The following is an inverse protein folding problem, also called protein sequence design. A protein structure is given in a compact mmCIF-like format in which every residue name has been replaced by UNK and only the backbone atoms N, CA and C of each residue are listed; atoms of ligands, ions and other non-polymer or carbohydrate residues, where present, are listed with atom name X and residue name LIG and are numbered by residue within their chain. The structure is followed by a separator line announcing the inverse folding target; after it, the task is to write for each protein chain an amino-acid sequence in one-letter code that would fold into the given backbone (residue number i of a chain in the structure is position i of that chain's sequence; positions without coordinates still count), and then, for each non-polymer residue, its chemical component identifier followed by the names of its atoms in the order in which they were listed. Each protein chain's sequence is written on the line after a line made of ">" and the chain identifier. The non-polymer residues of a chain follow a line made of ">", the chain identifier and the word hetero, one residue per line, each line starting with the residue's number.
data_IF_884024185244
#
_entry.id   IF_884024185244
#
_cell.length_a   1.000
_cell.length_b   1.000
_cell.length_c   1.000
_cell.angle_alpha   90.00
_cell.angle_beta   90.00
_cell.angle_gamma   90.00
#
_symmetry.space_group_name_H-M   'P 1'
#
loop_
_entity.id
_entity.type
_entity.pdbx_description
1 polymer ?
#
# COMPACT_ATOMS: atom_id res chain seq x y z
N UNK A 1 25.06 26.76 21.05
CA UNK A 1 24.59 27.23 19.95
C UNK A 1 24.74 26.39 18.98
N UNK A 2 23.57 25.55 18.19
CA UNK A 2 23.55 24.35 16.74
C UNK A 2 22.17 25.22 16.35
N UNK A 3 22.23 26.03 15.73
CA UNK A 3 21.56 26.23 14.13
C UNK A 3 21.20 24.50 13.89
N UNK A 4 20.11 23.89 14.30
CA UNK A 4 19.46 22.87 13.53
C UNK A 4 18.72 23.71 12.64
N UNK A 5 19.19 23.03 11.52
CA UNK A 5 18.14 23.23 10.09
C UNK A 5 16.82 24.11 9.64
N UNK A 6 16.58 25.07 9.57
CA UNK A 6 14.86 25.11 8.95
C UNK A 6 14.22 23.82 8.01
N UNK A 7 13.80 23.59 8.60
CA UNK A 7 12.62 22.55 8.47
C UNK A 7 12.18 22.99 7.41
N UNK A 8 12.41 22.22 6.25
CA UNK A 8 11.84 23.18 4.81
C UNK A 8 9.77 23.11 5.09
N UNK A 9 9.11 23.95 5.02
CA UNK A 9 7.75 24.26 5.52
C UNK A 9 7.34 23.46 4.48
N UNK A 10 6.22 22.53 4.88
CA UNK A 10 5.43 21.80 4.21
C UNK A 10 5.89 20.16 3.79
N UNK A 11 6.17 19.88 4.56
CA UNK A 11 6.74 18.56 4.97
C UNK A 11 6.03 17.93 5.82
N UNK A 12 5.13 17.03 5.48
CA UNK A 12 4.50 16.08 6.46
C UNK A 12 4.92 14.53 6.55
N UNK A 13 5.08 13.84 7.72
CA UNK A 13 5.36 12.28 7.87
C UNK A 13 4.21 11.75 7.50
N UNK A 14 4.75 10.70 6.64
CA UNK A 14 3.71 9.53 6.09
C UNK A 14 4.00 8.17 6.48
N UNK A 15 3.49 7.40 6.68
CA UNK A 15 3.23 6.16 5.98
C UNK A 15 3.17 6.01 4.76
N UNK A 16 3.85 5.43 3.97
CA UNK A 16 4.07 4.82 2.66
C UNK A 16 3.33 3.63 2.59
N UNK A 17 2.56 2.88 1.72
CA UNK A 17 2.01 1.42 2.33
C UNK A 17 2.28 1.12 0.02
N UNK A 18 2.65 0.14 0.25
CA UNK A 18 2.57 -0.65 -1.33
C UNK A 18 2.22 -1.87 -0.98
N UNK A 19 1.24 -2.18 -1.84
CA UNK A 19 1.25 -3.92 -2.12
C UNK A 19 0.71 -4.43 -3.62
N UNK A 20 1.58 -5.41 -3.25
CA UNK A 20 1.33 -6.18 -4.76
C UNK A 20 -0.39 -7.26 -4.76
N UNK A 21 -0.95 -6.57 -5.33
CA UNK A 21 -1.98 -7.90 -6.15
C UNK A 21 -2.47 -7.90 -7.75
N UNK A 22 -3.25 -8.78 -7.78
CA UNK A 22 -3.95 -9.28 -9.10
C UNK A 22 -4.62 -7.72 -9.80
N UNK A 23 -4.53 -7.44 -10.95
CA UNK A 23 -5.05 -6.44 -11.75
C UNK A 23 -6.34 -6.32 -11.32
N UNK A 24 -7.17 -7.40 -10.79
CA UNK A 24 -8.48 -7.49 -11.13
C UNK A 24 -9.05 -7.17 -9.17
N UNK A 25 -7.99 -7.28 -9.06
CA UNK A 25 -8.33 -6.57 -7.17
C UNK A 25 -8.01 -5.28 -6.84
N UNK A 26 -7.52 -4.60 -7.69
CA UNK A 26 -7.16 -3.12 -7.47
C UNK A 26 -8.02 -2.56 -6.91
N UNK A 27 -9.00 -1.94 -7.39
CA UNK A 27 -10.30 -1.59 -7.11
C UNK A 27 -10.89 -1.78 -5.85
N UNK A 28 -11.02 -3.71 -5.30
CA UNK A 28 -11.70 -3.29 -4.30
C UNK A 28 -10.41 -2.96 -3.09
N UNK A 29 -8.94 -2.90 -3.17
CA UNK A 29 -8.19 -2.28 -2.47
C UNK A 29 -8.13 -1.45 -2.02
N UNK A 30 -8.27 -0.42 -2.94
CA UNK A 30 -8.43 0.82 -3.32
C UNK A 30 -9.67 1.74 -2.69
N UNK A 31 -10.85 0.36 -2.69
CA UNK A 31 -11.92 1.06 -1.97
C UNK A 31 -12.43 0.95 -0.02
N UNK A 32 -11.51 -0.11 -0.14
CA UNK A 32 -11.14 -0.63 1.29
C UNK A 32 -10.23 0.44 1.89
N UNK A 33 -9.44 0.87 1.25
CA UNK A 33 -8.39 2.16 1.54
C UNK A 33 -9.00 3.31 2.06
N UNK A 34 -10.41 3.49 1.22
CA UNK A 34 -11.27 4.93 1.34
C UNK A 34 -12.21 4.96 2.07
N UNK A 35 -12.63 3.88 2.89
CA UNK A 35 -13.27 3.53 4.11
C UNK A 35 -12.67 3.64 5.38
N UNK A 36 -11.65 4.06 5.15
CA UNK A 36 -10.27 4.34 6.46
C UNK A 36 -9.89 5.94 6.27
N UNK A 37 -9.80 6.04 5.16
CA UNK A 37 -8.98 7.15 4.83
C UNK A 37 -8.75 7.85 3.44
N UNK A 38 -9.38 9.43 3.47
CA UNK A 38 -10.11 9.40 1.71
C UNK A 38 -8.82 9.57 0.89
N UNK A 39 -7.44 9.09 1.73
CA UNK A 39 -6.25 9.31 0.69
C UNK A 39 -5.85 10.93 0.77
N UNK A 40 -6.16 11.64 1.11
CA UNK A 40 -5.65 13.34 0.41
C UNK A 40 -4.08 13.56 0.67
N UNK A 41 -4.12 14.09 -0.63
CA UNK A 41 -2.88 14.84 -0.85
C UNK A 41 -3.21 16.28 -1.37
N UNK A 42 -3.14 17.43 -0.24
CA UNK A 42 -2.81 18.75 -0.61
C UNK A 42 -4.43 18.76 -0.56
N UNK A 43 -5.35 19.74 -2.10
CA UNK A 43 -6.56 19.69 -2.67
C UNK A 43 -7.25 18.58 -3.10
N UNK A 44 -6.37 17.32 -3.03
CA UNK A 44 -6.79 16.25 -3.90
C UNK A 44 -7.23 14.71 -2.58
N UNK A 45 -8.43 14.30 -2.83
CA UNK A 45 -8.54 13.00 -2.68
C UNK A 45 -8.17 11.64 -3.43
N UNK A 46 -8.62 10.30 -2.63
CA UNK A 46 -8.58 9.36 -3.14
C UNK A 46 -7.30 9.02 -4.25
N UNK A 47 -5.82 9.70 -3.57
CA UNK A 47 -4.18 10.09 -4.55
C UNK A 47 -4.00 7.71 -4.55
N UNK A 48 -3.71 7.46 -5.02
CA UNK A 48 -2.65 6.51 -5.33
C UNK A 48 -1.96 6.02 -6.85
N UNK A 49 -1.30 5.65 -6.28
CA UNK A 49 -0.06 5.23 -7.92
C UNK A 49 -0.63 4.02 -7.99
N UNK A 50 -0.69 3.46 -9.19
CA UNK A 50 -0.82 1.84 -9.61
C UNK A 50 0.03 2.04 -11.04
N UNK A 51 0.79 1.13 -11.09
CA UNK A 51 1.96 0.90 -12.11
C UNK A 51 0.37 0.22 -13.33
N UNK A 52 0.90 0.93 -14.63
CA UNK A 52 -0.07 0.91 -15.69
C UNK A 52 0.35 -0.50 -16.83
N UNK A 53 1.49 -0.75 -16.60
CA UNK A 53 1.57 -2.43 -16.72
C UNK A 53 1.82 -3.32 -15.38
N UNK A 54 1.02 -4.49 -15.79
CA UNK A 54 1.00 -5.68 -14.72
C UNK A 54 2.68 -6.04 -14.37
N UNK A 55 3.78 -6.14 -13.64
CA UNK A 55 5.05 -7.29 -13.35
C UNK A 55 4.39 -8.78 -13.11
N UNK A 56 5.63 -9.94 -12.72
CA UNK A 56 5.38 -10.79 -12.50
C UNK A 56 5.67 -11.11 -11.04
N UNK A 57 4.66 -11.59 -10.67
CA UNK A 57 5.30 -12.34 -8.88
C UNK A 57 5.07 -13.45 -9.50
N UNK A 58 6.29 -14.11 -7.81
CA UNK A 58 6.78 -15.54 -7.77
C UNK A 58 6.77 -16.15 -6.62
N UNK A 59 6.09 -17.28 -6.45
CA UNK A 59 6.09 -17.89 -5.03
C UNK A 59 5.73 -19.57 -5.69
N UNK A 60 6.12 -20.56 -4.74
CA UNK A 60 6.31 -21.85 -4.31
C UNK A 60 5.28 -22.41 -2.99
N UNK A 61 3.96 -22.29 -3.11
CA UNK A 61 3.31 -22.45 -1.95
C UNK A 61 3.93 -24.06 -1.32
N UNK A 62 4.12 -24.05 -0.24
CA UNK A 62 4.54 -25.22 0.64
C UNK A 62 3.02 -25.93 1.38
N UNK A 63 3.78 -27.03 2.00
CA UNK A 63 2.87 -27.39 2.87
C UNK A 63 2.32 -26.78 4.11
N UNK A 64 0.77 -26.58 3.93
CA UNK A 64 0.54 -26.14 5.19
C UNK A 64 -0.40 -24.81 4.43
N UNK A 65 0.21 -23.92 3.38
CA UNK A 65 -0.53 -23.29 2.73
C UNK A 65 -1.80 -23.24 2.19
N UNK A 66 -2.77 -22.30 2.08
CA UNK A 66 -3.95 -22.39 1.77
C UNK A 66 -4.22 -21.40 0.44
N UNK A 67 -3.63 -21.58 -0.66
CA UNK A 67 -3.44 -20.64 -1.78
C UNK A 67 -4.61 -20.60 -2.97
N UNK A 68 -5.24 -19.67 -2.61
CA UNK A 68 -5.72 -19.12 -3.77
C UNK A 68 -5.33 -19.56 -5.43
N UNK A 69 -4.37 -19.13 -5.24
CA UNK A 69 -3.71 -19.30 -7.08
C UNK A 69 -2.39 -20.22 -7.05
N UNK A 70 -1.59 -21.02 -7.47
CA UNK A 70 -0.91 -21.89 -7.58
C UNK A 70 -0.72 -23.14 -7.07
N UNK A 71 -0.09 -23.94 -7.25
CA UNK A 71 -0.03 -25.49 -6.99
C UNK A 71 1.30 -25.99 -6.14
N UNK A 72 0.86 -26.78 -4.34
CA UNK A 72 2.07 -26.67 -3.66
C UNK A 72 3.16 -27.65 -4.12
N UNK A 73 4.12 -27.46 -3.80
CA UNK A 73 5.48 -27.74 -4.11
C UNK A 73 5.85 -27.31 -5.69
N UNK A 74 4.90 -26.34 -6.15
CA UNK A 74 5.13 -25.85 -7.62
C UNK A 74 5.34 -24.63 -7.96
N UNK A 75 6.53 -24.44 -8.63
CA UNK A 75 6.47 -22.45 -9.00
C UNK A 75 5.53 -22.24 -9.80
N UNK A 76 5.05 -20.91 -9.32
CA UNK A 76 3.78 -20.15 -10.01
C UNK A 76 4.19 -19.24 -10.38
N UNK A 77 3.64 -18.63 -11.29
CA UNK A 77 4.19 -17.15 -11.71
C UNK A 77 3.28 -16.83 -12.33
N UNK A 78 2.04 -15.34 -11.68
CA UNK A 78 1.32 -14.87 -11.76
C UNK A 78 1.62 -13.16 -12.16
N UNK A 79 0.53 -12.81 -12.68
CA UNK A 79 0.34 -11.22 -13.15
C UNK A 79 0.23 -10.58 -12.51
N UNK A 80 1.02 -9.24 -11.98
CA UNK A 80 0.85 -8.47 -10.38
C UNK A 80 0.80 -7.13 -10.68
N UNK A 81 0.18 -6.30 -10.07
CA UNK A 81 0.15 -4.88 -9.84
C UNK A 81 0.69 -4.47 -8.95
N UNK A 82 1.48 -3.18 -8.33
CA UNK A 82 1.94 -2.66 -7.29
C UNK A 82 0.71 -1.04 -7.57
N UNK A 83 0.55 -1.08 -6.42
CA UNK A 83 -0.84 -0.44 -5.72
C UNK A 83 0.03 0.76 -4.92
N UNK A 84 0.18 1.74 -4.18
CA UNK A 84 0.55 2.58 -3.46
C UNK A 84 0.26 3.95 -3.39
N UNK A 85 0.09 3.82 -2.28
CA UNK A 85 -0.82 4.87 -1.50
C UNK A 85 0.37 5.67 -0.09
N UNK A 86 -0.75 6.70 0.25
CA UNK A 86 0.05 7.29 1.39
C UNK A 86 -1.07 7.60 2.92
N UNK A 87 -0.61 7.72 4.16
CA UNK A 87 -1.65 8.05 4.80
C UNK A 87 -0.81 8.71 6.16
N UNK A 88 -1.27 9.55 6.49
CA UNK A 88 -0.29 10.29 7.98
C UNK A 88 0.54 9.63 8.46
N UNK A 89 1.53 9.62 9.68
CA UNK A 89 2.18 8.65 10.03
C UNK A 89 0.82 9.10 11.48
N UNK A 90 0.31 7.92 11.54
CA UNK A 90 -0.63 7.62 12.74
C UNK A 90 -0.37 5.91 12.86
N UNK A 91 0.03 5.36 14.07
CA UNK A 91 0.07 3.78 13.76
C UNK A 91 -1.54 3.58 14.29
N UNK A 92 -2.05 3.99 14.64
CA UNK A 92 -3.97 3.38 14.76
C UNK A 92 -4.40 3.19 13.37
N UNK A 93 -4.02 4.32 12.50
CA UNK A 93 -4.62 4.36 10.81
C UNK A 93 -3.94 3.55 10.38
N UNK A 94 -2.37 3.06 10.10
CA UNK A 94 -1.67 2.32 9.21
C UNK A 94 -2.62 0.81 9.88
N UNK A 95 -2.39 0.55 10.85
CA UNK A 95 -3.35 -0.98 11.47
C UNK A 95 -4.65 -1.12 11.01
N UNK A 96 -5.60 -0.15 10.86
CA UNK A 96 -6.32 0.02 10.31
C UNK A 96 -6.30 0.17 8.74
N UNK A 97 -5.60 0.34 8.04
CA UNK A 97 -5.20 0.23 6.70
C UNK A 97 -4.88 -0.89 6.05
N UNK A 98 -3.90 -1.63 7.08
CA UNK A 98 -3.44 -2.93 6.68
C UNK A 98 -4.94 -3.61 7.20
N UNK A 99 -5.08 -3.94 8.03
CA UNK A 99 -5.78 -4.90 8.43
C UNK A 99 -7.61 -5.23 6.78
N UNK A 100 -7.93 -3.51 6.78
CA UNK A 100 -8.60 -3.35 5.54
C UNK A 100 -8.11 -3.74 4.16
N UNK A 101 -7.02 -3.13 3.70
CA UNK A 101 -6.58 -3.61 2.84
C UNK A 101 -6.30 -5.38 2.98
N UNK A 102 -5.74 -5.96 3.89
CA UNK A 102 -5.37 -7.58 4.05
C UNK A 102 -6.83 -8.23 4.20
N UNK A 103 -7.96 -7.78 4.09
CA UNK A 103 -9.55 -8.48 4.35
C UNK A 103 -9.82 -8.20 2.78
N UNK A 104 -9.80 -7.24 1.70
CA UNK A 104 -9.98 -6.74 0.77
C UNK A 104 -9.30 -7.80 -0.27
N UNK A 105 -8.04 -8.04 -0.08
CA UNK A 105 -7.08 -9.19 -1.00
C UNK A 105 -7.43 -10.32 -0.51
N UNK A 106 -7.03 -11.17 -2.42
CA UNK A 106 -7.94 -12.47 -2.40
C UNK A 106 -6.49 -13.78 -1.92
N UNK A 107 -5.86 -13.05 -1.88
CA UNK A 107 -4.40 -14.03 -1.29
C UNK A 107 -4.44 -13.88 -0.11
N UNK A 108 -4.24 -15.21 0.45
CA UNK A 108 -4.11 -15.78 2.32
C UNK A 108 -3.45 -14.57 2.76
N UNK A 109 -1.70 -14.27 1.95
CA UNK A 109 -1.33 -13.64 2.78
C UNK A 109 -0.84 -12.88 1.68
N UNK A 110 -1.33 -11.15 1.91
CA UNK A 110 -0.58 -10.11 0.79
C UNK A 110 0.74 -9.91 1.11
N UNK A 111 1.75 -9.35 -0.05
CA UNK A 111 3.02 -8.81 -0.05
C UNK A 111 2.04 -7.48 0.48
N UNK A 112 2.54 -6.57 1.40
CA UNK A 112 2.01 -5.55 1.83
C UNK A 112 3.55 -4.88 2.20
N UNK A 113 4.54 -3.96 1.73
CA UNK A 113 5.37 -3.53 2.16
C UNK A 113 5.02 -1.81 2.65
N UNK A 114 5.57 -1.67 3.69
CA UNK A 114 5.07 -0.53 4.50
C UNK A 114 6.54 0.40 4.64
N UNK A 115 6.95 1.88 4.58
CA UNK A 115 8.21 2.50 4.62
C UNK A 115 7.60 4.42 5.01
N UNK A 116 8.38 4.30 5.93
CA UNK A 116 8.55 5.91 7.07
C UNK A 116 8.89 6.70 5.75
N UNK A 117 8.22 7.70 5.37
CA UNK A 117 8.58 8.78 4.59
C UNK A 117 8.33 10.40 5.06
N UNK A 118 8.30 11.35 4.48
CA UNK A 118 7.94 12.89 4.23
C UNK A 118 7.40 12.91 2.79
N UNK A 119 6.32 13.53 2.80
CA UNK A 119 5.24 14.02 1.46
C UNK A 119 5.44 15.57 1.95
N UNK A 120 6.06 16.24 0.43
CA UNK A 120 5.46 17.45 0.47
C UNK A 120 3.87 17.99 0.07
N UNK A 121 4.11 18.85 1.33
CA UNK A 121 2.32 19.60 0.65
C UNK A 121 2.64 20.75 1.07
N UNK A 122 2.26 21.99 -0.13
CA UNK A 122 2.31 23.23 -0.69
C UNK A 122 1.57 24.26 0.15
N UNK A 123 0.46 23.45 0.94
CA UNK A 123 -0.68 23.70 1.67
C UNK A 123 -0.77 22.97 3.25
N UNK A 124 0.29 23.13 3.45
CA UNK A 124 0.07 22.60 5.11
C UNK A 124 -1.34 23.26 5.78
N UNK A 125 -2.60 22.71 6.28
CA UNK A 125 -3.28 22.75 6.83
C UNK A 125 -3.26 23.32 8.47
#
# INVERSE_FOLDING_TARGET
>A
KTKRSRIMSGLISVYRIVVYTPPQDVENIINASLAIDPLANGPYEQVAWISAEHGLEQFVPIAGSLPSSGTLGAKSILPSVRVEISVRRDEILLDEMLQAISKAHRWEQPVICVSEGFEWNSMPS
#
